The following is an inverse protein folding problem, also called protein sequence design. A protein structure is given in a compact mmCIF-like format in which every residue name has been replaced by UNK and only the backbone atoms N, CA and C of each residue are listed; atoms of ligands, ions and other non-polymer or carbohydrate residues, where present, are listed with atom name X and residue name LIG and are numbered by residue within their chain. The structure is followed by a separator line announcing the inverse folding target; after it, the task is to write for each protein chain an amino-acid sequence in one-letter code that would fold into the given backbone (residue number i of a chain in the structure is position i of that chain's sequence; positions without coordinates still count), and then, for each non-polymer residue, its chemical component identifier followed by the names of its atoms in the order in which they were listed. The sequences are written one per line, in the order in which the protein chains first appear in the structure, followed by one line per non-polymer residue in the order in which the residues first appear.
data_IF_246607664409
#
_entry.id   IF_246607664409
#
_cell.length_a   1.000
_cell.length_b   1.000
_cell.length_c   1.000
_cell.angle_alpha   90.00
_cell.angle_beta   90.00
_cell.angle_gamma   90.00
#
_symmetry.space_group_name_H-M   'P 1'
#
loop_
_entity.id
_entity.type
_entity.pdbx_description
1 polymer ?
#
# COMPACT_ATOMS: atom_id res chain seq x y z
N UNK A 1 35.48 -6.88 -44.55
CA UNK A 1 34.62 -7.24 -43.32
C UNK A 1 35.43 -7.02 -41.67
N UNK A 2 36.00 -6.35 -41.41
CA UNK A 2 36.91 -6.17 -40.46
C UNK A 2 36.59 -5.10 -39.49
N UNK A 3 35.56 -4.22 -39.59
CA UNK A 3 35.41 -2.66 -38.62
C UNK A 3 33.94 -2.36 -38.06
N UNK A 4 32.86 -3.15 -38.88
CA UNK A 4 31.52 -3.06 -38.07
C UNK A 4 31.54 -4.34 -37.06
N UNK A 5 32.17 -4.98 -36.47
CA UNK A 5 32.16 -6.03 -35.44
C UNK A 5 32.58 -5.31 -34.25
N UNK A 6 33.47 -4.64 -34.34
CA UNK A 6 34.34 -3.69 -33.20
C UNK A 6 33.25 -2.78 -32.40
N UNK A 7 32.69 -2.08 -33.32
CA UNK A 7 31.65 -0.68 -32.61
C UNK A 7 30.30 -1.60 -31.79
N UNK A 8 29.76 -3.16 -31.80
CA UNK A 8 29.24 -3.98 -31.19
C UNK A 8 29.78 -4.29 -30.22
N UNK A 9 30.69 -4.56 -29.62
CA UNK A 9 31.14 -4.89 -28.60
C UNK A 9 31.56 -3.57 -27.72
N UNK A 10 31.42 -2.52 -28.35
CA UNK A 10 32.23 -1.75 -26.48
C UNK A 10 30.32 -0.79 -26.76
N UNK A 11 28.88 -0.97 -27.13
CA UNK A 11 28.01 -0.61 -26.32
C UNK A 11 27.69 -1.99 -25.64
N UNK A 12 28.26 -3.00 -25.26
CA UNK A 12 27.87 -3.77 -24.66
C UNK A 12 28.43 -3.34 -22.70
N UNK A 13 29.70 -2.44 -22.90
CA UNK A 13 30.25 -1.86 -21.97
C UNK A 13 29.65 -0.96 -21.33
N UNK A 14 28.82 -0.66 -21.52
CA UNK A 14 27.80 0.73 -20.87
C UNK A 14 26.31 0.26 -20.50
N UNK A 15 26.46 -1.14 -20.43
CA UNK A 15 25.17 -1.71 -19.02
C UNK A 15 25.86 -1.90 -17.59
N UNK A 16 27.26 -2.34 -17.64
CA UNK A 16 27.88 -2.21 -16.70
C UNK A 16 28.74 -0.74 -15.76
N UNK A 17 28.19 0.47 -16.71
CA UNK A 17 28.22 1.43 -15.96
C UNK A 17 26.90 2.08 -15.54
N UNK A 18 25.78 1.96 -15.99
CA UNK A 18 24.89 2.21 -15.35
C UNK A 18 24.52 1.17 -14.11
N UNK A 19 24.82 -0.04 -13.79
CA UNK A 19 24.57 -1.28 -12.84
C UNK A 19 25.27 -0.89 -11.85
N UNK A 20 26.68 -0.25 -11.91
CA UNK A 20 27.66 0.56 -11.24
C UNK A 20 26.55 1.53 -10.43
N UNK A 21 26.65 2.46 -11.14
CA UNK A 21 26.02 4.16 -10.72
C UNK A 21 24.85 3.47 -9.85
N UNK A 22 23.85 2.34 -9.77
CA UNK A 22 22.49 1.61 -9.12
C UNK A 22 23.89 0.94 -8.18
N UNK A 23 24.72 -0.06 -8.15
CA UNK A 23 25.39 -0.34 -7.18
C UNK A 23 26.00 0.43 -6.33
N UNK A 24 26.82 1.67 -6.68
CA UNK A 24 26.80 3.06 -6.18
C UNK A 24 25.92 3.62 -5.36
N UNK A 25 24.71 3.88 -5.71
CA UNK A 25 23.96 4.37 -5.20
C UNK A 25 23.32 3.00 -3.99
N UNK A 26 23.49 1.72 -3.84
CA UNK A 26 23.55 0.78 -2.78
C UNK A 26 24.54 0.94 -2.09
N UNK A 27 25.61 0.83 -2.30
CA UNK A 27 26.98 1.17 -1.54
C UNK A 27 27.55 2.16 -1.01
N UNK A 28 26.89 3.13 -1.07
CA UNK A 28 27.58 4.32 -0.22
C UNK A 28 26.98 4.28 0.86
N UNK A 29 26.04 3.36 1.10
CA UNK A 29 25.33 3.44 2.52
C UNK A 29 26.28 2.77 3.87
N UNK A 30 27.80 2.74 3.56
CA UNK A 30 28.94 2.03 4.21
C UNK A 30 29.39 3.17 5.00
N UNK A 31 29.04 3.15 6.42
CA UNK A 31 30.06 4.00 7.25
C UNK A 31 29.73 5.52 7.11
N UNK A 32 28.80 6.15 7.77
CA UNK A 32 28.83 6.69 9.52
C UNK A 32 27.99 6.11 10.34
N UNK A 33 28.23 6.54 11.32
CA UNK A 33 27.01 5.90 12.44
C UNK A 33 25.46 6.87 12.47
N UNK A 34 24.91 5.62 11.28
CA UNK A 34 23.75 6.69 10.49
C UNK A 34 23.19 5.68 11.72
N UNK A 35 21.71 6.56 12.08
CA UNK A 35 20.61 6.08 12.68
C UNK A 35 20.09 4.57 12.30
N UNK A 36 19.54 4.03 13.28
CA UNK A 36 18.87 3.07 12.24
C UNK A 36 17.78 2.93 11.27
N UNK A 37 17.51 2.43 10.10
CA UNK A 37 16.17 2.81 9.50
C UNK A 37 14.92 2.54 9.99
N UNK A 38 14.71 1.40 11.01
CA UNK A 38 13.89 1.16 11.91
C UNK A 38 14.37 1.14 12.87
N UNK A 39 13.17 1.35 14.49
CA UNK A 39 13.80 1.55 15.47
C UNK A 39 12.68 0.30 15.80
N UNK A 40 13.61 -0.79 17.18
CA UNK A 40 12.55 -1.76 17.31
C UNK A 40 13.05 -1.80 18.64
N UNK A 41 12.44 -1.36 19.80
CA UNK A 41 12.15 -1.22 20.93
C UNK A 41 11.55 -2.01 21.87
N UNK A 42 11.64 -1.88 23.33
CA UNK A 42 10.37 -2.53 24.30
C UNK A 42 10.08 -1.71 25.34
N UNK A 43 8.91 -1.40 25.66
CA UNK A 43 8.33 -0.54 26.12
C UNK A 43 7.48 -0.93 26.90
N UNK A 44 7.91 -1.35 28.65
CA UNK A 44 7.10 -1.75 29.57
C UNK A 44 6.51 -3.38 28.72
N UNK A 45 5.32 -3.86 28.36
CA UNK A 45 4.62 -4.66 27.76
C UNK A 45 4.70 -4.81 26.36
N UNK A 46 5.21 -3.50 26.33
CA UNK A 46 4.92 -3.42 24.37
C UNK A 46 5.87 -3.12 23.26
N UNK A 47 6.43 -4.77 22.38
CA UNK A 47 7.06 -4.04 21.45
C UNK A 47 6.81 -2.54 20.76
N UNK A 48 7.51 -1.84 20.17
CA UNK A 48 7.62 -0.60 19.57
C UNK A 48 8.38 -0.78 18.33
N UNK A 49 7.66 -0.40 16.92
CA UNK A 49 7.93 -0.59 16.14
C UNK A 49 8.38 0.64 15.06
N UNK A 50 9.11 1.19 15.13
CA UNK A 50 9.39 2.86 14.52
C UNK A 50 10.10 2.62 13.39
N UNK A 51 8.97 3.39 11.98
CA UNK A 51 10.09 3.30 10.75
C UNK A 51 10.57 4.80 10.84
N UNK A 52 11.85 4.72 10.94
CA UNK A 52 12.89 5.68 10.83
C UNK A 52 13.29 6.35 9.52
N UNK A 53 12.78 6.43 8.83
CA UNK A 53 13.40 7.20 7.48
C UNK A 53 12.22 8.71 6.95
N UNK A 54 12.57 9.62 8.19
CA UNK A 54 11.11 10.31 7.76
C UNK A 54 11.77 11.39 6.60
N UNK A 55 13.23 11.48 6.21
CA UNK A 55 13.54 12.00 4.95
C UNK A 55 12.85 11.62 3.44
N UNK A 56 12.32 10.09 3.55
CA UNK A 56 12.13 9.72 2.69
C UNK A 56 10.55 8.70 2.97
N UNK A 57 9.61 9.76 3.58
CA UNK A 57 8.62 9.42 3.93
C UNK A 57 8.35 7.83 4.76
N UNK A 58 9.24 7.43 5.08
CA UNK A 58 9.31 6.23 5.87
C UNK A 58 9.09 5.44 4.85
N UNK A 59 9.45 4.96 3.80
CA UNK A 59 9.19 3.89 2.21
C UNK A 59 10.08 3.12 3.55
N UNK A 60 9.52 1.55 3.05
CA UNK A 60 10.22 0.77 3.47
C UNK A 60 11.18 -0.09 2.60
N UNK A 61 12.22 -0.63 3.23
CA UNK A 61 13.51 -1.20 2.47
C UNK A 61 13.42 -2.76 2.55
N UNK A 62 14.39 -3.18 2.05
CA UNK A 62 14.53 -4.82 2.50
C UNK A 62 14.90 -5.12 3.53
N UNK A 63 15.78 -4.06 4.13
CA UNK A 63 16.26 -4.81 5.16
C UNK A 63 15.75 -3.70 6.48
N UNK A 64 14.86 -3.45 6.76
CA UNK A 64 13.42 -2.97 7.54
C UNK A 64 12.74 -3.83 7.58
N UNK A 65 12.17 -4.33 6.14
CA UNK A 65 11.10 -5.99 6.53
C UNK A 65 11.68 -6.82 6.99
N UNK A 66 13.13 -7.24 6.54
CA UNK A 66 14.13 -8.63 7.52
C UNK A 66 13.82 -8.25 8.82
N UNK A 67 14.46 -6.82 9.14
CA UNK A 67 13.98 -6.84 10.73
C UNK A 67 13.17 -6.61 11.40
N UNK A 68 12.10 -5.74 11.01
CA UNK A 68 10.60 -6.30 11.41
C UNK A 68 10.21 -7.55 11.84
N UNK A 69 10.31 -8.12 10.75
CA UNK A 69 9.60 -9.86 10.46
C UNK A 69 10.28 -10.60 11.54
N UNK A 70 11.95 -10.82 11.40
CA UNK A 70 12.44 -11.14 12.31
C UNK A 70 11.92 -10.72 13.95
N UNK A 71 12.20 -9.38 14.25
CA UNK A 71 11.45 -9.13 15.46
C UNK A 71 9.88 -9.28 16.04
N UNK A 72 9.08 -9.48 15.14
CA UNK A 72 7.74 -9.99 15.44
C UNK A 72 7.60 -11.09 15.47
N UNK A 73 8.24 -11.99 14.67
CA UNK A 73 8.40 -13.68 15.26
C UNK A 73 9.14 -13.56 16.96
N UNK A 74 9.92 -12.71 17.01
CA UNK A 74 10.13 -13.21 18.44
C UNK A 74 9.50 -12.50 19.17
N UNK A 75 8.72 -11.21 19.34
CA UNK A 75 7.53 -10.71 20.41
C UNK A 75 6.52 -11.97 20.16
N UNK A 76 5.96 -12.63 19.24
CA UNK A 76 4.69 -13.28 19.68
C UNK A 76 5.11 -14.58 19.84
N UNK A 77 6.54 -14.99 20.31
CA UNK A 77 6.55 -16.35 20.97
C UNK A 77 7.17 -16.00 22.74
N UNK A 78 7.27 -13.90 22.72
CA UNK A 78 7.84 -13.84 24.06
C UNK A 78 6.76 -13.46 25.06
N UNK A 79 6.18 -14.17 25.52
CA UNK A 79 5.32 -14.39 27.13
C UNK A 79 5.16 -12.82 27.40
N UNK A 80 6.37 -12.01 28.01
CA UNK A 80 6.30 -10.87 28.57
C UNK A 80 5.78 -9.75 27.82
N UNK A 81 5.64 -10.21 26.33
CA UNK A 81 5.03 -9.35 25.28
C UNK A 81 3.63 -8.95 24.75
N UNK A 82 2.68 -8.37 25.22
CA UNK A 82 1.23 -8.08 25.13
C UNK A 82 0.70 -7.50 23.82
N UNK A 83 1.76 -6.44 23.36
CA UNK A 83 1.21 -5.86 22.24
C UNK A 83 2.16 -5.52 21.60
N UNK A 84 1.97 -4.98 19.92
CA UNK A 84 2.78 -4.42 19.39
C UNK A 84 2.29 -3.16 18.50
N UNK A 85 2.98 -2.19 18.94
CA UNK A 85 2.72 -1.06 18.03
C UNK A 85 3.47 -0.53 17.00
N UNK A 86 3.55 -0.21 15.86
CA UNK A 86 4.01 0.36 15.00
C UNK A 86 3.43 1.87 14.65
N UNK A 87 4.64 2.84 14.30
CA UNK A 87 4.32 4.01 14.33
C UNK A 87 5.53 4.29 12.58
N UNK A 88 5.39 6.00 12.67
CA UNK A 88 6.65 6.36 11.86
C UNK A 88 6.84 7.25 12.31
N UNK A 89 8.21 7.59 12.19
CA UNK A 89 9.20 8.85 12.51
C UNK A 89 8.54 10.01 11.76
N UNK A 90 8.64 11.07 13.05
CA UNK A 90 7.92 12.60 12.18
C UNK A 90 6.57 13.00 11.93
N UNK A 91 6.28 13.65 11.30
CA UNK A 91 4.86 13.88 11.14
C UNK A 91 4.28 14.34 10.24
N UNK A 92 4.97 13.86 8.75
CA UNK A 92 4.60 13.84 7.60
C UNK A 92 4.01 12.53 7.00
N UNK A 93 4.44 11.42 7.89
CA UNK A 93 4.14 10.17 6.99
C UNK A 93 4.51 9.26 7.95
N UNK A 94 3.61 8.35 7.84
CA UNK A 94 3.44 6.69 8.36
C UNK A 94 4.42 5.70 7.94
N UNK A 95 4.17 5.63 6.58
CA UNK A 95 5.11 4.72 5.47
C UNK A 95 4.50 5.14 3.83
N UNK A 96 4.88 5.27 2.73
CA UNK A 96 4.66 5.08 1.97
C UNK A 96 5.32 4.20 1.17
N UNK A 97 4.88 2.64 1.23
CA UNK A 97 5.22 1.79 0.52
C UNK A 97 6.07 0.35 1.17
N UNK A 98 6.05 -1.27 0.78
CA UNK A 98 6.03 -1.82 1.24
C UNK A 98 5.72 -3.12 2.08
N UNK A 99 5.33 -4.62 2.51
CA UNK A 99 4.77 -5.22 2.92
C UNK A 99 5.18 -5.96 3.77
N UNK A 100 4.42 -6.52 4.83
CA UNK A 100 4.59 -7.33 5.77
C UNK A 100 3.31 -7.86 6.81
N UNK A 101 3.75 -9.45 6.43
CA UNK A 101 2.77 -10.53 6.87
C UNK A 101 1.72 -10.15 7.85
N UNK A 102 0.42 -11.00 7.70
CA UNK A 102 -0.89 -11.07 8.52
C UNK A 102 -0.53 -12.06 9.39
N UNK A 103 0.31 -12.35 10.26
CA UNK A 103 -0.03 -13.73 11.18
C UNK A 103 0.82 -12.82 12.39
N UNK A 104 0.51 -11.99 12.64
CA UNK A 104 0.33 -11.20 14.29
C UNK A 104 -0.08 -12.06 15.83
N UNK A 105 -0.08 -13.27 16.40
CA UNK A 105 -0.77 -13.53 17.21
C UNK A 105 -0.65 -12.88 18.44
N UNK A 106 0.04 -11.44 18.74
CA UNK A 106 -0.57 -10.24 19.83
C UNK A 106 -1.27 -9.43 18.98
N UNK A 107 -2.09 -8.59 19.60
CA UNK A 107 -2.63 -7.86 19.78
C UNK A 107 -1.83 -6.46 19.03
N UNK A 108 -1.61 -6.04 17.71
CA UNK A 108 -0.71 -5.40 16.79
C UNK A 108 -1.94 -3.96 16.34
N UNK A 109 -1.23 -2.44 16.72
CA UNK A 109 -1.69 -1.40 16.60
C UNK A 109 -0.91 -0.60 15.71
N UNK A 110 -1.73 -0.38 14.51
CA UNK A 110 -0.83 0.67 13.69
C UNK A 110 -1.29 2.21 14.04
N UNK A 111 -0.33 2.79 14.49
CA UNK A 111 -0.54 4.40 14.38
C UNK A 111 -0.85 5.25 13.45
N UNK A 112 -1.55 5.28 11.87
CA UNK A 112 -1.19 5.48 10.76
C UNK A 112 -1.64 7.15 10.53
N UNK A 113 -0.68 7.86 11.58
CA UNK A 113 -0.92 9.00 11.32
C UNK A 113 0.03 9.57 10.02
N UNK A 114 -0.46 10.55 9.12
CA UNK A 114 0.26 11.10 8.19
C UNK A 114 0.18 10.10 6.88
N UNK A 115 0.57 10.12 6.03
CA UNK A 115 0.91 9.67 4.52
C UNK A 115 0.96 7.88 4.94
N UNK A 116 0.22 7.27 4.52
CA UNK A 116 -0.02 5.85 4.12
C UNK A 116 -0.63 4.91 3.34
N UNK A 117 0.66 4.96 2.24
CA UNK A 117 0.33 4.07 0.77
C UNK A 117 1.23 3.53 0.27
N UNK A 118 0.12 2.73 -0.21
CA UNK A 118 0.87 0.76 -0.80
C UNK A 118 1.45 0.37 0.18
N UNK A 119 2.69 -0.59 0.47
CA UNK A 119 2.90 -1.24 1.51
C UNK A 119 2.96 -0.52 2.69
N UNK A 120 2.75 0.71 2.76
CA UNK A 120 2.27 1.76 4.32
C UNK A 120 0.96 1.26 4.56
N UNK A 121 0.38 1.00 3.35
CA UNK A 121 -1.24 0.27 3.94
C UNK A 121 -1.05 -1.33 4.29
N UNK A 122 -0.37 -2.15 3.55
CA UNK A 122 0.19 -3.41 4.03
C UNK A 122 0.40 -3.96 5.46
N UNK A 123 1.44 -2.74 6.15
CA UNK A 123 2.38 -2.98 7.59
C UNK A 123 0.87 -2.56 8.41
N UNK A 124 -0.21 -2.07 7.82
CA UNK A 124 -1.26 -1.47 8.76
C UNK A 124 -2.51 -2.38 8.72
N UNK A 125 -3.02 -2.14 7.40
CA UNK A 125 -4.51 -2.46 7.49
C UNK A 125 -4.70 -3.85 7.53
N UNK A 126 -3.73 -4.68 7.81
CA UNK A 126 -4.27 -5.94 7.81
C UNK A 126 -3.86 -6.43 9.77
N UNK A 127 -3.83 -5.30 10.35
CA UNK A 127 -2.91 -5.32 11.83
C UNK A 127 -4.75 -4.89 12.06
N UNK A 128 -4.86 -5.69 13.70
CA UNK A 128 -6.21 -5.49 14.57
C UNK A 128 -6.61 -4.42 14.93
N UNK A 129 -5.54 -3.53 14.91
CA UNK A 129 -6.13 -1.61 15.48
C UNK A 129 -5.28 -1.19 14.17
N UNK A 130 -6.02 -0.30 13.69
CA UNK A 130 -5.47 1.17 12.76
C UNK A 130 -6.29 2.38 13.26
N UNK A 131 -5.17 3.37 13.92
CA UNK A 131 -5.43 4.62 14.47
C UNK A 131 -5.43 5.44 13.52
N UNK A 132 -6.08 6.57 12.98
CA UNK A 132 -5.58 7.57 12.20
C UNK A 132 -6.07 8.70 12.80
N UNK A 133 -5.08 9.84 12.12
CA UNK A 133 -5.90 11.16 12.87
C UNK A 133 -5.92 12.19 11.78
N UNK A 134 -6.44 13.33 11.92
CA UNK A 134 -6.70 14.40 11.01
C UNK A 134 -5.63 14.28 9.89
N UNK A 135 -4.66 14.40 9.74
CA UNK A 135 -3.50 13.99 9.12
C UNK A 135 -3.04 13.11 8.50
N UNK A 136 -3.53 11.96 8.83
CA UNK A 136 -3.91 10.46 8.16
C UNK A 136 -4.45 10.96 6.04
N UNK A 137 -3.23 9.82 5.35
CA UNK A 137 -3.84 9.88 3.89
C UNK A 137 -3.73 8.74 3.44
N UNK A 138 -4.61 8.19 3.11
CA UNK A 138 -4.65 7.29 2.70
C UNK A 138 -4.57 7.17 1.14
N UNK A 139 -4.11 6.35 0.26
CA UNK A 139 -4.53 6.10 -1.01
C UNK A 139 -3.38 4.41 -1.40
N UNK A 140 -4.03 4.01 -2.15
CA UNK A 140 -3.47 2.57 -3.01
C UNK A 140 -3.39 3.05 -4.89
N UNK A 141 -2.23 3.66 -4.74
CA UNK A 141 -2.07 4.78 -6.31
C UNK A 141 -1.37 4.00 -7.20
N UNK A 142 -1.29 2.51 -7.02
CA UNK A 142 -0.11 1.70 -7.79
C UNK A 142 -0.75 1.66 -9.42
N UNK A 143 -1.70 2.08 -9.51
CA UNK A 143 -2.16 1.74 -11.23
C UNK A 143 -1.80 3.48 -12.06
N UNK A 144 -1.25 3.99 -10.97
CA UNK A 144 -0.45 5.02 -11.87
C UNK A 144 0.91 4.71 -12.07
N UNK A 145 1.86 3.72 -11.13
CA UNK A 145 2.85 3.56 -12.04
C UNK A 145 3.28 2.69 -12.38
N UNK A 146 2.40 1.68 -12.82
CA UNK A 146 2.02 0.56 -13.92
C UNK A 146 2.92 -0.58 -12.80
N UNK A 147 2.05 -0.43 -11.27
CA UNK A 147 1.42 -1.95 -11.06
C UNK A 147 0.01 -1.74 -10.87
N UNK A 148 0.01 -2.67 -9.28
CA UNK A 148 -1.43 -3.01 -8.79
C UNK A 148 -1.61 -2.68 -7.39
N UNK A 149 -2.54 -2.78 -6.90
CA UNK A 149 -3.01 -2.25 -5.20
C UNK A 149 -2.34 -3.67 -4.89
N UNK A 150 -0.95 -4.06 -4.46
CA UNK A 150 -0.30 -5.47 -4.04
C UNK A 150 -0.79 -5.53 -2.44
N UNK A 151 0.26 -6.03 -1.53
CA UNK A 151 0.35 -6.03 0.06
C UNK A 151 -1.02 -6.34 -0.13
N UNK A 152 -1.66 -7.22 -0.35
CA UNK A 152 -3.22 -7.85 0.19
C UNK A 152 -3.65 -6.88 0.20
N UNK A 153 -3.72 -5.92 -0.81
CA UNK A 153 -4.89 -5.19 -1.37
C UNK A 153 -6.07 -6.07 -2.21
N UNK A 154 -5.90 -6.87 -3.43
CA UNK A 154 -6.66 -7.54 -3.28
C UNK A 154 -7.58 -8.72 -2.82
N UNK A 155 -7.07 -8.35 -0.64
CA UNK A 155 -8.16 -9.20 -0.14
C UNK A 155 -8.74 -7.79 0.88
N UNK A 156 -8.30 -6.81 1.06
CA UNK A 156 -9.03 -5.81 1.83
C UNK A 156 -9.76 -5.07 0.93
N UNK A 157 -9.43 -4.97 -0.05
CA UNK A 157 -10.38 -3.50 -0.82
C UNK A 157 -11.76 -4.24 -1.27
N UNK A 158 -12.14 -5.43 -1.95
CA UNK A 158 -13.03 -5.81 -1.89
C UNK A 158 -13.92 -6.31 -0.45
N UNK A 159 -13.17 -6.25 0.64
CA UNK A 159 -14.20 -6.33 2.16
C UNK A 159 -14.29 -4.88 2.19
N UNK A 160 -14.01 -3.81 1.59
CA UNK A 160 -15.00 -2.55 1.88
C UNK A 160 -16.26 -2.66 1.20
N UNK A 161 -17.04 -1.51 2.10
CA UNK A 161 -18.28 -1.56 1.58
C UNK A 161 -18.98 -1.56 -0.06
N UNK A 162 -19.64 -2.48 -0.35
CA UNK A 162 -20.16 -2.17 -2.07
C UNK A 162 -19.00 -2.09 -2.70
N UNK A 163 -18.97 -1.68 -3.56
CA UNK A 163 -17.49 -1.41 -4.57
C UNK A 163 -16.65 0.17 -4.20
N UNK A 164 -16.50 0.50 -3.08
CA UNK A 164 -16.01 1.54 -2.46
C UNK A 164 -14.22 1.20 -2.76
N UNK A 165 -13.81 -0.14 -2.33
CA UNK A 165 -12.26 -0.55 -2.65
C UNK A 165 -12.15 -0.58 -4.02
N UNK A 166 -12.98 -1.35 -4.83
CA UNK A 166 -12.70 -1.35 -6.21
C UNK A 166 -12.27 0.24 -6.80
N UNK A 167 -13.63 1.40 -6.56
CA UNK A 167 -12.93 2.93 -7.17
C UNK A 167 -12.06 3.00 -6.28
N UNK A 168 -11.53 2.89 -5.39
CA UNK A 168 -10.27 3.06 -4.57
C UNK A 168 -8.81 2.65 -5.25
N UNK A 169 -9.15 1.40 -5.65
CA UNK A 169 -8.14 0.62 -6.43
C UNK A 169 -7.56 0.89 -8.19
N UNK A 170 -9.05 1.23 -8.52
CA UNK A 170 -8.43 1.70 -9.72
C UNK A 170 -8.31 3.21 -9.95
N UNK A 171 -9.18 3.96 -9.30
CA UNK A 171 -8.40 5.26 -9.35
C UNK A 171 -7.51 6.35 -8.78
N UNK A 172 -6.86 5.36 -7.24
CA UNK A 172 -5.60 5.94 -6.44
C UNK A 172 -6.87 6.94 -5.26
N UNK A 173 -8.09 7.18 -5.48
CA UNK A 173 -8.69 7.95 -4.73
C UNK A 173 -7.54 8.47 -3.68
N UNK A 174 -7.58 9.20 -2.44
CA UNK A 174 -7.06 10.21 -1.56
C UNK A 174 -8.24 10.10 -0.44
N UNK A 175 -8.44 9.59 0.27
CA UNK A 175 -8.93 9.81 1.84
C UNK A 175 -8.06 10.32 2.55
N UNK A 176 -8.75 11.52 3.38
CA UNK A 176 -8.05 12.16 4.58
C UNK A 176 -8.17 11.64 5.77
N UNK A 177 -8.47 11.81 7.03
CA UNK A 177 -8.60 12.27 7.78
C UNK A 177 -9.58 11.20 8.57
N UNK A 178 -10.68 11.73 8.73
CA UNK A 178 -11.67 10.56 9.61
C UNK A 178 -12.18 10.45 8.30
N UNK A 179 -12.34 10.18 7.29
CA UNK A 179 -12.44 9.78 5.67
C UNK A 179 -11.97 8.58 5.84
N UNK A 180 -10.56 8.19 6.24
CA UNK A 180 -10.09 7.27 6.53
C UNK A 180 -10.62 6.33 7.64
N UNK A 181 -11.50 6.60 8.61
CA UNK A 181 -11.91 5.45 9.53
C UNK A 181 -13.42 5.46 9.01
N UNK A 182 -14.11 6.36 8.59
CA UNK A 182 -15.53 6.05 7.95
C UNK A 182 -15.34 5.23 6.62
N UNK A 183 -14.50 5.21 5.78
CA UNK A 183 -14.31 4.17 4.99
C UNK A 183 -13.73 2.59 5.09
N UNK A 184 -13.92 2.34 6.20
CA UNK A 184 -13.62 0.90 7.36
C UNK A 184 -11.84 0.69 7.31
N UNK A 185 -11.22 1.49 6.39
CA UNK A 185 -9.14 1.54 6.53
C UNK A 185 -8.79 1.68 7.63
N UNK A 186 -9.50 2.80 8.60
CA UNK A 186 -9.09 2.96 9.96
C UNK A 186 -9.99 2.33 10.81
N UNK A 187 -9.61 1.68 12.25
CA UNK A 187 -10.64 1.10 13.08
C UNK A 187 -10.79 2.31 13.72
N UNK A 188 -10.45 3.12 14.12
CA UNK A 188 -10.07 4.19 15.39
C UNK A 188 -9.55 5.38 14.48
N UNK A 189 -10.02 6.84 15.30
CA UNK A 189 -9.97 8.03 14.92
C UNK A 189 -9.54 8.60 16.57
N UNK A 190 -8.23 9.45 16.32
CA UNK A 190 -8.40 10.09 17.27
C UNK A 190 -7.42 11.38 16.97
N UNK A 191 -7.90 12.66 17.68
CA UNK A 191 -7.43 13.81 17.26
C UNK A 191 -5.96 13.90 17.46
N UNK A 192 -4.66 14.57 16.48
CA UNK A 192 -3.37 14.32 17.02
C UNK A 192 -2.63 14.73 18.17
N UNK A 193 -3.54 15.80 19.03
CA UNK A 193 -2.56 16.44 19.98
C UNK A 193 -3.30 15.35 21.48
N UNK A 194 -4.20 14.06 20.88
CA UNK A 194 -4.21 13.08 21.78
C UNK A 194 -3.45 11.90 21.49
N UNK A 195 -3.08 11.93 20.19
CA UNK A 195 -2.15 10.70 19.89
C UNK A 195 -1.08 9.89 20.55
N UNK A 196 -0.12 11.22 21.56
CA UNK A 196 1.05 11.12 22.25
C UNK A 196 0.29 10.53 23.57
N UNK A 197 -0.78 10.73 24.14
CA UNK A 197 -1.29 10.66 25.20
C UNK A 197 -1.74 8.98 25.15
N UNK A 198 -2.59 8.46 24.19
CA UNK A 198 -2.79 7.52 23.76
C UNK A 198 -1.82 6.42 23.69
N UNK A 199 -0.56 6.94 22.98
CA UNK A 199 0.57 6.00 22.77
C UNK A 199 1.17 5.79 24.39
N UNK A 200 1.03 6.95 25.30
CA UNK A 200 1.62 6.78 26.68
C UNK A 200 0.49 5.58 27.12
N UNK A 201 -0.61 5.75 27.26
CA UNK A 201 -1.43 5.29 28.19
C UNK A 201 -1.41 3.64 27.65
N UNK A 202 -1.43 3.31 26.28
CA UNK A 202 -1.16 1.75 25.77
C UNK A 202 0.01 1.15 26.35
N UNK A 203 1.12 2.04 26.46
CA UNK A 203 2.98 1.55 27.13
C UNK A 203 2.51 1.18 28.44
N UNK A 204 1.99 2.34 28.93
CA UNK A 204 1.61 2.22 30.80
C UNK A 204 0.45 0.48 30.98
N UNK A 205 -0.33 -0.10 30.20
CA UNK A 205 -0.94 -0.63 30.33
C UNK A 205 -0.07 -2.10 31.05
N UNK A 206 -0.50 -3.06 31.83
CA UNK A 206 0.34 -4.31 32.67
C UNK A 206 -0.50 -5.70 32.26
N UNK A 207 0.46 -6.36 31.63
CA UNK A 207 -0.32 -7.44 30.55
C UNK A 207 -1.72 -7.34 30.10
N UNK A 208 -1.56 -6.32 29.15
CA UNK A 208 -3.31 -6.72 29.26
C UNK A 208 -3.64 -7.82 28.11
N UNK A 209 -5.16 -7.78 28.26
CA UNK A 209 -5.53 -8.34 27.26
C UNK A 209 -6.03 -7.75 25.82
N UNK A 210 -6.73 -8.12 24.54
CA UNK A 210 -6.85 -7.49 23.32
C UNK A 210 -8.30 -6.32 24.15
N UNK A 211 -8.93 -6.67 24.49
CA UNK A 211 -10.49 -5.48 25.57
C UNK A 211 -9.96 -4.70 26.00
N UNK A 212 -8.61 -5.03 27.07
CA UNK A 212 -7.91 -4.12 27.83
C UNK A 212 -7.26 -2.89 26.52
N UNK A 213 -6.70 -3.17 25.33
CA UNK A 213 -6.56 -2.05 24.58
C UNK A 213 -7.36 -1.70 23.87
N UNK A 214 -8.75 -2.31 23.55
CA UNK A 214 -9.51 -2.31 22.93
C UNK A 214 -10.43 -0.75 23.19
N UNK A 215 -10.62 -0.90 24.72
CA UNK A 215 -11.39 0.03 25.55
C UNK A 215 -10.61 1.25 25.54
N UNK A 216 -9.01 1.18 25.96
CA UNK A 216 -8.47 2.52 25.17
C UNK A 216 -8.24 3.05 24.78
N UNK A 217 -8.63 2.19 23.31
CA UNK A 217 -8.76 2.93 21.68
C UNK A 217 -9.65 4.17 21.75
N UNK A 218 -10.80 3.13 22.29
CA UNK A 218 -12.17 3.53 21.90
C UNK A 218 -12.76 4.47 22.99
N UNK A 219 -11.98 4.78 24.11
CA UNK A 219 -12.05 6.34 24.84
C UNK A 219 -11.11 6.98 24.18
N UNK A 220 -9.94 6.88 23.45
CA UNK A 220 -9.70 7.90 23.00
C UNK A 220 -10.45 8.56 21.72
N UNK A 221 -11.53 7.61 20.73
CA UNK A 221 -11.83 7.43 19.78
C UNK A 221 -13.25 8.34 20.16
N UNK A 222 -13.93 7.71 21.17
CA UNK A 222 -15.01 8.52 21.66
C UNK A 222 -15.00 10.43 21.99
N UNK A 223 -14.07 10.22 22.53
CA UNK A 223 -13.21 12.06 22.55
C UNK A 223 -12.95 12.49 21.56
N UNK A 224 -12.49 12.26 20.81
CA UNK A 224 -11.75 12.68 19.02
C UNK A 224 -13.19 13.62 18.46
N UNK A 225 -12.29 14.59 18.13
CA UNK A 225 -13.84 16.12 18.00
C UNK A 225 -13.58 16.46 16.33
N UNK A 226 -12.44 15.90 15.37
CA UNK A 226 -12.36 17.09 14.75
C UNK A 226 -13.06 16.01 13.57
N UNK A 227 -13.57 16.73 12.38
CA UNK A 227 -14.17 16.53 11.52
C UNK A 227 -16.01 15.20 12.35
N UNK A 228 -16.45 15.29 13.44
CA UNK A 228 -16.79 14.11 13.90
C UNK A 228 -18.17 14.21 13.22
N UNK A 229 -18.61 15.41 13.19
CA UNK A 229 -20.42 15.43 12.20
C UNK A 229 -19.92 15.79 10.89
N UNK A 230 -18.79 15.62 10.33
CA UNK A 230 -18.48 16.22 8.49
C UNK A 230 -19.16 14.42 8.34
N UNK A 231 -19.74 14.67 7.05
CA UNK A 231 -20.10 13.53 6.58
C UNK A 231 -18.75 12.90 5.84
N UNK A 232 -19.42 11.35 5.07
CA UNK A 232 -18.14 10.96 4.20
C UNK A 232 -18.03 11.19 3.08
N UNK A 233 -16.84 11.77 3.02
CA UNK A 233 -16.54 12.54 1.38
C UNK A 233 -17.15 11.73 0.34
N UNK A 234 -17.47 10.85 0.47
CA UNK A 234 -17.73 9.46 -0.49
C UNK A 234 -19.76 9.32 -0.39
N UNK A 235 -20.00 9.75 1.04
CA UNK A 235 -21.66 8.95 1.04
C UNK A 235 -22.49 9.61 -0.52
N UNK A 236 -22.26 10.48 -0.71
CA UNK A 236 -23.69 10.59 -1.83
C UNK A 236 -23.21 10.48 -3.28
N UNK A 237 -22.05 9.50 -3.44
CA UNK A 237 -21.22 8.98 -4.44
C UNK A 237 -21.68 7.30 -4.42
N UNK A 238 -22.00 6.84 -3.10
CA UNK A 238 -21.52 5.58 -2.71
C UNK A 238 -22.48 4.43 -3.89
N UNK A 239 -24.06 4.98 -4.07
CA UNK A 239 -24.95 4.26 -4.80
C UNK A 239 -24.06 4.11 -6.23
N UNK A 240 -23.72 5.18 -6.49
CA UNK A 240 -22.93 5.55 -7.81
C UNK A 240 -21.79 4.53 -8.04
N UNK A 241 -21.07 4.64 -7.33
CA UNK A 241 -19.78 4.31 -7.21
C UNK A 241 -19.94 2.38 -7.23
N UNK A 242 -20.98 2.02 -6.62
CA UNK A 242 -21.58 0.70 -6.18
C UNK A 242 -22.13 0.22 -7.84
N UNK A 243 -22.91 1.03 -8.64
CA UNK A 243 -23.00 0.85 -10.55
C UNK A 243 -22.17 0.61 -10.75
N UNK A 244 -21.19 1.66 -11.18
CA UNK A 244 -20.67 2.10 -12.06
C UNK A 244 -19.48 1.06 -11.86
N UNK A 245 -18.83 0.31 -10.72
CA UNK A 245 -17.90 -0.48 -10.46
C UNK A 245 -18.27 -2.14 -10.28
N UNK A 246 -19.43 -2.21 -10.51
CA UNK A 246 -20.34 -3.20 -10.58
C UNK A 246 -19.69 -3.95 -11.84
N UNK A 247 -19.28 -3.77 -13.18
CA UNK A 247 -19.05 -4.40 -14.28
C UNK A 247 -17.88 -5.76 -13.92
N UNK A 248 -17.86 -5.99 -15.10
CA UNK A 248 -16.46 -7.35 -14.44
C UNK A 248 -15.70 -6.68 -15.69
N UNK A 249 -15.51 -5.77 -16.28
CA UNK A 249 -14.34 -5.42 -17.30
C UNK A 249 -14.34 -3.85 -17.03
N UNK A 250 -12.85 -3.42 -17.55
CA UNK A 250 -12.81 -1.67 -16.88
C UNK A 250 -13.19 -0.87 -18.08
N UNK A 251 -13.69 -1.68 -19.48
CA UNK A 251 -14.28 -0.98 -20.51
C UNK A 251 -15.72 -0.57 -20.42
N UNK A 252 -16.32 -1.74 -19.47
CA UNK A 252 -17.80 -1.49 -18.97
C UNK A 252 -17.60 0.04 -17.60
N UNK A 253 -16.67 -0.67 -17.05
CA UNK A 253 -16.48 1.03 -15.64
C UNK A 253 -16.14 2.71 -16.64
N UNK A 254 -15.54 2.22 -17.49
CA UNK A 254 -15.46 3.54 -18.40
C UNK A 254 -16.69 4.06 -18.97
N UNK A 255 -17.15 2.77 -19.69
CA UNK A 255 -18.71 3.48 -20.30
C UNK A 255 -19.55 3.56 -19.31
N UNK A 256 -19.72 2.80 -17.77
CA UNK A 256 -20.75 3.51 -17.14
C UNK A 256 -20.66 4.71 -16.42
N UNK A 257 -18.94 5.33 -16.15
CA UNK A 257 -18.78 6.42 -15.76
C UNK A 257 -18.92 7.37 -16.73
N UNK A 258 -18.94 7.40 -18.12
CA UNK A 258 -19.22 8.28 -19.12
C UNK A 258 -20.71 8.65 -19.83
N UNK A 259 -21.41 7.13 -19.66
CA UNK A 259 -23.09 7.05 -19.40
C UNK A 259 -23.60 8.13 -18.13
N UNK A 260 -23.23 8.18 -16.93
CA UNK A 260 -23.90 8.69 -15.86
C UNK A 260 -23.63 10.33 -16.25
N UNK A 261 -22.18 10.81 -16.42
CA UNK A 261 -22.27 11.95 -16.86
C UNK A 261 -21.92 12.84 -15.84
N UNK A 262 -22.24 12.87 -14.85
CA UNK A 262 -22.02 13.69 -13.48
C UNK A 262 -20.59 14.29 -13.53
N UNK A 263 -20.63 15.53 -12.30
CA UNK A 263 -19.20 16.02 -12.79
C UNK A 263 -18.06 15.26 -12.07
N UNK A 264 -18.79 14.55 -10.90
CA UNK A 264 -17.57 12.96 -9.99
C UNK A 264 -17.34 12.53 -11.31
N UNK A 265 -18.22 11.94 -12.02
CA UNK A 265 -18.07 10.66 -12.76
C UNK A 265 -17.20 11.01 -14.18
N UNK A 266 -17.19 12.03 -14.38
CA UNK A 266 -16.13 12.45 -15.46
C UNK A 266 -14.92 13.05 -14.76
N UNK A 267 -14.58 13.39 -13.70
CA UNK A 267 -13.39 13.58 -13.27
C UNK A 267 -12.83 11.99 -13.01
N UNK A 268 -13.69 11.21 -12.24
CA UNK A 268 -12.71 9.94 -12.37
C UNK A 268 -12.52 9.21 -13.47
N UNK A 269 -13.17 9.40 -14.55
CA UNK A 269 -13.24 8.94 -15.70
C UNK A 269 -11.68 9.44 -16.47
N UNK A 270 -11.31 11.03 -16.28
CA UNK A 270 -10.21 10.97 -16.22
C UNK A 270 -9.04 10.99 -15.31
N UNK A 271 -9.36 10.72 -14.23
CA UNK A 271 -7.93 9.71 -13.59
C UNK A 271 -8.21 8.41 -14.09
N UNK A 272 -8.77 7.67 -14.43
CA UNK A 272 -8.86 6.38 -14.80
C UNK A 272 -7.98 6.42 -16.47
N UNK A 273 -8.41 7.30 -16.97
CA UNK A 273 -7.39 7.47 -18.38
C UNK A 273 -5.98 7.35 -18.21
N UNK A 274 -5.76 7.92 -17.02
CA UNK A 274 -4.32 8.58 -17.02
C UNK A 274 -3.14 7.18 -16.66
N UNK A 275 -4.29 6.13 -15.42
CA UNK A 275 -3.38 5.07 -15.21
C UNK A 275 -2.96 4.22 -16.60
N UNK A 276 -2.41 2.86 -16.14
CA UNK A 276 -1.99 1.94 -17.13
C UNK A 276 -2.85 0.91 -17.54
N UNK A 277 -3.01 0.71 -18.67
CA UNK A 277 -4.39 -0.07 -18.85
C UNK A 277 -4.38 -1.37 -18.52
N UNK A 278 -3.19 -1.50 -18.59
CA UNK A 278 -2.63 -3.29 -18.23
C UNK A 278 -2.86 -3.19 -16.67
N UNK A 279 -2.23 -2.10 -15.94
CA UNK A 279 -2.56 -2.16 -14.41
C UNK A 279 -4.05 -2.25 -14.09
N UNK A 280 -5.13 -1.26 -14.65
CA UNK A 280 -6.13 -1.62 -14.34
C UNK A 280 -7.43 -2.93 -14.67
N UNK A 281 -6.54 -3.73 -15.73
CA UNK A 281 -7.23 -4.91 -15.89
C UNK A 281 -6.72 -5.68 -15.05
N UNK A 282 -5.50 -5.79 -14.29
CA UNK A 282 -4.58 -6.50 -13.52
C UNK A 282 -5.29 -6.23 -12.10
N UNK A 283 -5.57 -5.20 -11.89
CA UNK A 283 -6.50 -4.81 -10.47
C UNK A 283 -8.11 -5.13 -10.73
N UNK A 284 -8.62 -5.28 -11.74
CA UNK A 284 -9.85 -5.45 -11.89
C UNK A 284 -9.85 -6.72 -11.27
N UNK A 285 -9.19 -7.92 -11.73
CA UNK A 285 -9.62 -8.93 -12.14
C UNK A 285 -8.89 -9.45 -10.31
N UNK A 286 -7.67 -8.73 -10.12
CA UNK A 286 -7.32 -9.70 -8.89
C UNK A 286 -8.01 -9.08 -7.47
N UNK A 287 -9.04 -7.80 -7.93
CA UNK A 287 -10.35 -7.45 -6.59
C UNK A 287 -11.47 -8.56 -6.56
N UNK A 288 -11.40 -9.09 -8.14
CA UNK A 288 -12.88 -10.06 -8.00
C UNK A 288 -12.43 -11.66 -7.69
N UNK A 289 -11.36 -12.00 -8.35
CA UNK A 289 -10.65 -12.95 -7.62
C UNK A 289 -10.26 -12.82 -6.25
N UNK A 290 -9.81 -11.97 -5.49
CA UNK A 290 -9.67 -11.85 -4.26
C UNK A 290 -10.23 -11.26 -2.77
N UNK A 291 -11.66 -11.33 -3.64
CA UNK A 291 -13.10 -11.23 -2.85
C UNK A 291 -13.34 -12.81 -2.60
N UNK A 292 -13.41 -13.87 -2.70
CA UNK A 292 -13.32 -15.08 -2.66
C UNK A 292 -12.18 -16.02 -1.77
N UNK A 293 -10.56 -15.01 -1.91
CA UNK A 293 -9.33 -16.00 -1.34
C UNK A 293 -9.54 -15.71 0.14
N UNK A 294 -8.47 -16.38 0.76
CA UNK A 294 -8.01 -15.69 1.83
C UNK A 294 -6.63 -15.15 1.44
N UNK A 295 -6.66 -14.19 2.63
CA UNK A 295 -5.01 -13.29 2.72
C UNK A 295 -3.83 -14.28 1.80
N UNK A 296 -3.76 -15.56 3.08
CA UNK A 296 -2.19 -16.44 2.05
C UNK A 296 -2.69 -16.54 0.64
N UNK A 297 -3.94 -16.90 -0.01
CA UNK A 297 -4.30 -17.27 -1.17
C UNK A 297 -3.68 -15.81 -2.07
N UNK A 298 -4.49 -14.72 -1.56
CA UNK A 298 -4.09 -13.24 -2.08
C UNK A 298 -3.06 -13.10 -2.63
N UNK A 299 -2.14 -13.03 -0.87
CA UNK A 299 -0.97 -12.61 -1.51
C UNK A 299 0.27 -13.40 -2.27
N UNK A 300 0.22 -14.69 -2.70
CA UNK A 300 0.55 -15.70 -3.84
C UNK A 300 0.19 -15.17 -4.99
N UNK A 301 -1.36 -15.07 -5.11
CA UNK A 301 -1.52 -14.53 -6.53
C UNK A 301 -0.59 -13.29 -6.87
N UNK A 302 -0.81 -12.27 -5.85
CA UNK A 302 0.07 -10.57 -5.82
C UNK A 302 1.52 -11.41 -6.41
N UNK A 303 2.21 -12.09 -5.63
CA UNK A 303 3.17 -12.32 -5.71
C UNK A 303 3.33 -12.98 -7.10
N UNK A 304 2.59 -13.79 -7.80
CA UNK A 304 2.97 -13.84 -9.71
C UNK A 304 2.67 -12.45 -10.13
N UNK A 305 1.19 -11.67 -10.21
CA UNK A 305 1.23 -10.46 -10.42
C UNK A 305 2.87 -9.64 -9.99
N UNK A 306 3.20 -9.44 -9.36
CA UNK A 306 4.53 -8.72 -9.22
C UNK A 306 5.64 -8.98 -10.32
N UNK A 307 5.92 -10.13 -9.90
CA UNK A 307 6.59 -11.24 -10.95
C UNK A 307 6.34 -10.75 -12.50
N UNK A 308 5.34 -10.74 -12.63
CA UNK A 308 4.75 -10.83 -14.14
C UNK A 308 5.10 -9.22 -14.62
N UNK A 309 4.60 -7.75 -14.06
CA UNK A 309 4.78 -6.36 -13.53
C UNK A 309 6.14 -6.44 -13.53
N UNK A 310 6.94 -6.82 -13.43
CA UNK A 310 8.77 -6.52 -13.26
C UNK A 310 9.41 -6.77 -14.27
N UNK A 311 8.96 -7.72 -15.21
CA UNK A 311 9.08 -8.22 -16.88
C UNK A 311 8.52 -7.08 -18.17
N UNK A 312 7.39 -6.47 -17.57
CA UNK A 312 6.45 -5.85 -18.53
C UNK A 312 7.22 -4.75 -18.30
N UNK A 313 6.55 -3.34 -19.52
CA UNK A 313 6.77 -1.95 -19.42
C UNK A 313 6.73 -1.12 -18.28
N UNK A 314 5.11 -1.63 -18.16
CA UNK A 314 4.63 -0.13 -17.51
C UNK A 314 5.18 0.17 -16.41
N UNK A 315 5.50 -0.81 -15.41
CA UNK A 315 6.29 -0.44 -14.39
C UNK A 315 7.30 -0.03 -14.34
N UNK A 316 8.13 0.26 -15.43
CA UNK A 316 9.50 1.07 -14.91
C UNK A 316 9.04 2.55 -16.17
N UNK A 317 8.22 2.46 -16.97
CA UNK A 317 8.19 3.87 -17.15
C UNK A 317 7.05 4.81 -15.85
N UNK A 318 6.05 3.88 -15.77
CA UNK A 318 5.43 4.71 -14.43
C UNK A 318 6.51 4.86 -12.91
N UNK A 319 7.08 4.30 -12.55
CA UNK A 319 8.36 4.45 -11.68
C UNK A 319 9.27 5.96 -12.41
N UNK A 320 9.26 5.49 -13.47
CA UNK A 320 10.32 7.02 -14.30
C UNK A 320 9.27 8.12 -14.42
N UNK A 321 8.31 8.30 -15.14
CA UNK A 321 7.10 9.35 -14.96
C UNK A 321 6.75 10.11 -13.81
N UNK A 322 6.95 8.91 -12.62
CA UNK A 322 6.18 9.81 -11.27
C UNK A 322 7.28 10.38 -10.21
N UNK A 323 8.09 9.40 -10.38
CA UNK A 323 9.20 9.14 -8.80
C UNK A 323 10.56 9.77 -9.16
N UNK A 324 11.16 9.44 -10.25
CA UNK A 324 12.48 9.83 -11.03
C UNK A 324 12.18 11.01 -12.04
N UNK A 325 11.77 11.61 -13.18
CA UNK A 325 11.60 12.32 -14.03
C UNK A 325 10.30 13.35 -13.27
N UNK A 326 9.35 12.49 -12.67
CA UNK A 326 8.41 13.53 -12.21
C UNK A 326 7.53 14.60 -12.89
N UNK A 327 7.47 13.85 -14.29
CA UNK A 327 6.91 14.47 -15.79
C UNK A 327 5.22 14.30 -15.34
N UNK A 328 4.72 13.25 -14.36
CA UNK A 328 3.45 13.22 -14.74
C UNK A 328 3.29 12.91 -16.12
N UNK A 329 4.12 11.93 -16.98
CA UNK A 329 3.49 11.87 -18.27
C UNK A 329 3.94 10.50 -18.90
N UNK A 330 3.51 9.23 -18.53
CA UNK A 330 3.61 7.73 -18.58
C UNK A 330 3.82 7.64 -19.59
N UNK A 331 4.19 6.87 -20.34
CA UNK A 331 4.08 6.30 -21.87
C UNK A 331 3.61 4.78 -21.54
N UNK A 332 2.91 4.89 -21.49
CA UNK A 332 2.46 3.45 -21.75
C UNK A 332 2.25 2.43 -22.87
N UNK A 333 2.42 0.92 -22.36
CA UNK A 333 2.31 0.21 -23.61
C UNK A 333 1.51 -1.62 -23.03
N UNK A 334 0.53 -1.43 -23.70
CA UNK A 334 -0.13 -0.91 -24.50
C UNK A 334 -0.68 0.16 -24.14
N UNK A 335 -1.03 1.03 -25.05
CA UNK A 335 -1.80 2.74 -24.79
C UNK A 335 -3.23 2.77 -24.68
N UNK A 336 -3.76 1.31 -25.30
CA UNK A 336 -5.12 1.77 -24.94
C UNK A 336 -5.55 0.65 -24.04
N UNK A 337 -7.06 0.50 -23.52
CA UNK A 337 -7.91 -0.80 -22.78
C UNK A 337 -7.59 -1.78 -23.91
N UNK A 338 -8.32 -1.60 -24.93
CA UNK A 338 -8.06 -3.09 -26.03
C UNK A 338 -7.34 -3.85 -26.33
N UNK A 339 -6.19 -3.27 -26.50
CA UNK A 339 -4.78 -3.84 -26.40
C UNK A 339 -4.26 -4.55 -25.71
N UNK A 340 -4.84 -4.60 -24.88
CA UNK A 340 -4.63 -5.27 -23.26
C UNK A 340 -5.37 -6.61 -23.69
N UNK A 341 -5.00 -7.81 -24.25
CA UNK A 341 -6.02 -8.86 -23.93
C UNK A 341 -6.29 -10.12 -23.04
N UNK A 342 -7.22 -10.57 -23.06
CA UNK A 342 -7.07 -11.97 -22.30
C UNK A 342 -6.62 -13.01 -22.28
N UNK A 343 -5.33 -13.03 -23.00
CA UNK A 343 -4.59 -13.27 -23.10
C UNK A 343 -3.09 -13.29 -22.23
N UNK A 344 -3.16 -11.88 -22.43
CA UNK A 344 -1.85 -11.29 -21.88
C UNK A 344 -2.24 -11.22 -20.40
N UNK A 345 -3.63 -10.70 -20.07
CA UNK A 345 -3.70 -10.60 -18.76
C UNK A 345 -4.10 -11.85 -18.23
N UNK A 346 -3.95 -12.94 -18.54
CA UNK A 346 -3.94 -14.37 -18.46
C UNK A 346 -2.39 -14.94 -18.09
N UNK A 347 -1.54 -14.25 -18.35
CA UNK A 347 0.27 -14.73 -18.14
C UNK A 347 -0.04 -14.05 -16.82
N UNK A 348 -0.01 -12.61 -16.78
CA UNK A 348 0.27 -12.37 -15.14
C UNK A 348 -0.21 -13.05 -13.87
N UNK A 349 -1.36 -13.69 -14.15
CA UNK A 349 -1.92 -14.86 -13.26
C UNK A 349 -1.71 -16.31 -13.22
N UNK A 350 -0.26 -16.57 -13.82
CA UNK A 350 -0.12 -17.92 -14.29
C UNK A 350 0.72 -17.88 -13.01
N UNK A 351 0.81 -19.40 -12.32
CA UNK A 351 1.24 -20.02 -11.42
C UNK A 351 2.83 -19.74 -11.59
N UNK A 352 4.11 -19.70 -10.90
CA UNK A 352 5.36 -19.74 -10.92
C UNK A 352 5.90 -20.99 -10.83
N UNK A 353 4.82 -22.46 -10.36
CA UNK A 353 5.48 -23.25 -10.11
C UNK A 353 6.09 -23.39 -8.82
N UNK A 354 7.60 -24.31 -8.72
CA UNK A 354 8.08 -24.00 -7.52
C UNK A 354 8.22 -23.05 -6.79
N UNK A 355 8.92 -21.51 -7.48
CA UNK A 355 8.58 -20.23 -7.07
C UNK A 355 7.80 -19.51 -6.95
N UNK A 356 6.40 -20.16 -6.47
CA UNK A 356 5.32 -19.28 -5.77
C UNK A 356 5.65 -18.59 -4.44
N UNK A 357 5.45 -17.87 -4.11
CA UNK A 357 5.34 -17.74 -2.18
C UNK A 357 4.59 -18.93 -2.04
N UNK A 358 5.12 -19.35 -0.54
CA UNK A 358 4.79 -19.70 0.70
C UNK A 358 4.70 -19.86 2.16
N UNK A 359 3.92 -19.49 2.67
CA UNK A 359 3.95 -19.63 4.06
C UNK A 359 4.22 -20.45 5.65
#
# INVERSE_FOLDING_TARGET
MGLQRLCRLMSRFNSYKRTNIILQHLKMSNHTDAAAEVLLERKGCAGVITLNRPRFLNTLTLGMIRQIYAQLKKWEQDPKTFLIIIKGAGEKAFCAGGDIRDSCQKPYIALIHGITMGGGVGVSVHGQFRVATEKSVFAMPETAIGLFPDVGGGYFLPRLQGKLGYFLALTGFRLKGRDVYTAGIATHFVDFEKLGMLEEDLLALKSPSKENIADVLETYHAKSKTDQDKPFILEEHMDKINSWFSANTVEQIVDNLQQDGSSFALEQLKVIKKMSPTSLKITLRQLMEGSSKTLPEVLIMEYRLSQACMKGHDFHEGVRAVLIDKDQSPKWKPADLKEVTDEDLNDYFKSLGSNDLKF
#
